data_IF_601523812723
#
_entry.id   IF_601523812723
#
_cell.length_a   1.000
_cell.length_b   1.000
_cell.length_c   1.000
_cell.angle_alpha   90.00
_cell.angle_beta   90.00
_cell.angle_gamma   90.00
#
_symmetry.space_group_name_H-M   'P 1'
#
loop_
_entity.id
_entity.type
_entity.pdbx_description
1 polymer ?
#
# COMPACT_ATOMS: atom_id res chain seq x y z
N UNK A 1 4.53 -7.23 4.45
CA UNK A 1 4.39 -6.32 3.09
C UNK A 1 4.04 -4.66 3.16
N UNK A 2 4.39 -3.85 2.26
CA UNK A 2 4.02 -2.55 2.16
C UNK A 2 2.53 -2.33 1.07
N UNK A 3 1.28 -1.95 2.03
CA UNK A 3 0.34 -1.67 1.35
C UNK A 3 -0.17 0.44 1.29
N UNK A 4 -0.27 0.14 -0.39
CA UNK A 4 -0.47 1.81 -0.70
C UNK A 4 -1.92 1.83 -0.74
N UNK A 5 -2.89 3.01 -0.31
CA UNK A 5 -3.95 3.54 0.09
C UNK A 5 -4.00 4.42 -1.03
N UNK A 6 -3.56 4.54 -2.09
CA UNK A 6 -3.63 5.42 -3.44
C UNK A 6 -4.59 5.50 -3.77
N UNK A 7 -5.52 4.43 -4.24
CA UNK A 7 -6.73 4.27 -4.50
C UNK A 7 -7.43 5.14 -3.57
N UNK A 8 -7.78 5.32 -2.29
CA UNK A 8 -8.64 5.68 -1.86
C UNK A 8 -8.28 7.76 -1.30
N UNK A 9 -7.10 8.12 -1.37
CA UNK A 9 -6.69 9.24 -1.58
C UNK A 9 -7.00 9.99 -2.78
N UNK A 10 -7.00 9.05 -4.04
CA UNK A 10 -7.68 9.55 -5.16
C UNK A 10 -9.35 9.50 -5.22
N UNK A 11 -9.96 8.90 -4.69
CA UNK A 11 -11.01 8.68 -4.48
C UNK A 11 -11.59 9.86 -3.30
N UNK A 12 -10.72 10.15 -2.40
CA UNK A 12 -11.57 11.50 -1.18
C UNK A 12 -10.97 12.08 -2.19
N UNK A 13 -9.77 12.67 -3.01
CA UNK A 13 -9.54 13.91 -3.69
C UNK A 13 -10.54 14.49 -4.78
N UNK A 14 -11.34 13.16 -5.56
CA UNK A 14 -12.03 13.08 -6.41
C UNK A 14 -13.34 13.94 -6.06
N UNK A 15 -13.93 13.49 -4.42
CA UNK A 15 -14.71 13.87 -4.02
C UNK A 15 -15.05 15.57 -3.54
N UNK A 16 -13.82 15.23 -2.85
CA UNK A 16 -13.28 16.89 -2.52
C UNK A 16 -13.46 17.83 -3.76
N UNK A 17 -12.83 17.94 -4.62
CA UNK A 17 -13.27 18.41 -5.87
C UNK A 17 -14.04 18.73 -6.87
N UNK A 18 -15.04 17.63 -7.08
CA UNK A 18 -16.12 17.57 -7.49
C UNK A 18 -15.64 17.15 -8.90
N UNK A 19 -14.86 16.52 -9.08
CA UNK A 19 -13.99 16.06 -10.27
C UNK A 19 -13.05 15.09 -10.63
N UNK A 20 -13.17 14.33 -11.79
CA UNK A 20 -12.27 13.14 -11.74
C UNK A 20 -10.64 13.31 -11.72
N UNK A 21 -10.14 12.52 -11.16
CA UNK A 21 -8.62 12.70 -11.02
C UNK A 21 -7.79 11.49 -11.48
N UNK A 22 -7.56 11.72 -13.05
CA UNK A 22 -6.66 10.19 -13.43
C UNK A 22 -5.27 10.09 -13.10
N UNK A 23 -4.99 9.33 -13.32
CA UNK A 23 -3.26 8.86 -13.31
C UNK A 23 -2.55 9.96 -13.98
N UNK A 24 -2.71 10.11 -15.41
CA UNK A 24 -2.11 10.80 -16.09
C UNK A 24 -1.75 12.47 -15.70
N UNK A 25 -3.16 12.77 -14.94
CA UNK A 25 -2.93 14.28 -13.86
C UNK A 25 -1.72 14.18 -12.86
N UNK A 26 -2.31 13.37 -11.99
CA UNK A 26 -1.59 12.61 -10.93
C UNK A 26 0.76 12.88 -11.63
N UNK A 27 0.50 12.33 -12.72
CA UNK A 27 2.04 11.86 -13.31
C UNK A 27 2.85 13.38 -13.79
N UNK A 28 1.68 14.02 -13.85
CA UNK A 28 1.81 15.83 -14.77
C UNK A 28 2.44 16.63 -13.43
N UNK A 29 1.31 16.64 -12.35
CA UNK A 29 1.54 17.48 -11.19
C UNK A 29 2.85 16.57 -9.95
N UNK A 30 2.79 15.57 -9.98
CA UNK A 30 3.71 15.17 -8.74
C UNK A 30 5.23 14.61 -9.90
N UNK A 31 5.24 14.66 -11.09
CA UNK A 31 6.75 14.21 -12.27
C UNK A 31 6.98 12.56 -11.65
N UNK A 32 6.03 12.07 -11.37
CA UNK A 32 6.19 10.24 -11.08
C UNK A 32 5.55 9.86 -12.53
N UNK A 33 6.21 8.56 -12.70
CA UNK A 33 6.23 8.18 -14.01
C UNK A 33 4.73 7.30 -14.07
N UNK A 34 4.07 7.59 -15.11
CA UNK A 34 2.47 6.57 -15.03
C UNK A 34 2.51 5.31 -14.99
N UNK A 35 3.77 4.66 -15.01
CA UNK A 35 3.62 3.32 -14.97
C UNK A 35 4.28 2.69 -13.55
N UNK A 36 4.42 4.01 -12.77
CA UNK A 36 5.26 3.81 -11.47
C UNK A 36 3.64 3.56 -10.69
N UNK A 37 3.21 4.66 -11.23
CA UNK A 37 1.77 5.12 -10.66
C UNK A 37 0.86 3.73 -10.54
N UNK A 38 0.72 3.45 -11.73
CA UNK A 38 -0.04 2.08 -11.89
C UNK A 38 0.59 0.75 -11.38
N UNK A 39 1.68 0.24 -10.90
CA UNK A 39 2.13 -0.31 -10.26
C UNK A 39 1.81 0.07 -8.89
N UNK A 40 2.18 0.95 -7.98
CA UNK A 40 1.64 1.49 -6.72
C UNK A 40 0.39 1.12 -6.68
N UNK A 41 -0.58 1.55 -7.59
CA UNK A 41 -2.18 1.14 -7.61
C UNK A 41 -2.38 -0.64 -7.47
N UNK A 42 -1.62 -1.16 -8.39
CA UNK A 42 -2.12 -2.47 -8.68
C UNK A 42 -1.37 -3.58 -8.33
N UNK A 43 -0.09 -3.50 -7.75
CA UNK A 43 1.00 -4.47 -7.36
C UNK A 43 1.06 -4.57 -5.79
N UNK A 44 0.50 -4.90 -4.85
CA UNK A 44 0.75 -5.08 -3.33
C UNK A 44 2.26 -5.12 -3.33
N UNK A 45 2.98 -4.44 -2.34
CA UNK A 45 4.49 -4.97 -1.55
C UNK A 45 5.21 -4.25 -2.94
N UNK A 46 4.58 -3.42 -4.33
CA UNK A 46 5.55 -3.05 -5.19
C UNK A 46 6.67 -1.89 -4.35
N UNK A 47 8.13 -2.53 -4.50
CA UNK A 47 9.26 -1.11 -4.37
C UNK A 47 8.86 -0.02 -4.75
N UNK A 48 9.07 0.73 -4.12
CA UNK A 48 9.18 2.61 -5.03
C UNK A 48 10.49 2.95 -4.20
N UNK A 49 10.78 3.97 -4.64
CA UNK A 49 11.54 5.55 -3.71
C UNK A 49 10.60 6.38 -2.65
N UNK A 50 11.37 6.91 -1.72
CA UNK A 50 11.13 7.64 -0.81
C UNK A 50 10.25 8.83 -1.51
N UNK A 51 11.17 9.14 -2.55
CA UNK A 51 11.26 10.49 -3.41
C UNK A 51 9.89 10.65 -3.98
N UNK A 52 9.43 9.22 -4.30
CA UNK A 52 7.84 9.12 -4.61
C UNK A 52 7.09 9.06 -3.72
N UNK A 53 6.94 8.62 -2.59
CA UNK A 53 5.87 8.91 -1.67
C UNK A 53 5.81 10.37 -1.16
N UNK A 54 7.20 11.21 -1.44
CA UNK A 54 7.08 12.57 -0.74
C UNK A 54 6.08 13.33 -1.78
N UNK A 55 6.42 13.59 -2.80
CA UNK A 55 5.56 13.91 -4.04
C UNK A 55 4.09 13.61 -3.68
N UNK A 56 3.82 11.86 -3.28
CA UNK A 56 2.06 11.96 -3.25
C UNK A 56 1.95 12.44 -2.05
N UNK A 57 2.37 12.79 -0.93
CA UNK A 57 1.96 13.20 0.27
C UNK A 57 2.09 14.57 0.28
N UNK A 58 2.90 15.34 -0.67
CA UNK A 58 3.12 16.49 -1.11
C UNK A 58 1.41 17.06 -1.76
N UNK A 59 0.96 16.33 -3.09
CA UNK A 59 -0.02 16.30 -3.85
C UNK A 59 -1.03 16.11 -3.37
N UNK A 60 -1.20 14.98 -2.45
CA UNK A 60 -2.67 14.51 -1.88
C UNK A 60 -2.86 15.60 -0.44
N UNK A 61 -1.91 16.20 -0.10
CA UNK A 61 -1.50 16.84 1.26
C UNK A 61 -2.02 15.98 2.34
N UNK A 62 -1.14 15.26 2.89
CA UNK A 62 -1.58 14.17 3.64
C UNK A 62 -0.24 13.22 4.21
N UNK A 63 -0.35 12.85 5.87
CA UNK A 63 0.32 12.19 6.53
C UNK A 63 0.99 10.88 5.37
N UNK A 64 2.43 10.43 5.80
CA UNK A 64 2.76 9.56 5.32
C UNK A 64 1.69 8.01 5.33
N UNK A 65 1.50 7.85 7.07
CA UNK A 65 0.53 6.73 7.15
C UNK A 65 -0.47 7.16 6.80
N UNK A 66 -1.38 8.22 5.83
CA UNK A 66 -2.06 7.86 5.03
C UNK A 66 -2.12 7.10 3.99
N UNK A 67 -0.85 7.45 3.32
CA UNK A 67 -0.57 7.00 2.09
C UNK A 67 0.02 5.78 2.30
N UNK A 68 0.59 4.68 3.34
CA UNK A 68 1.15 3.66 3.41
C UNK A 68 1.08 3.12 4.35
N UNK A 69 0.66 1.82 4.56
CA UNK A 69 0.71 0.94 6.00
C UNK A 69 1.74 -0.35 5.91
N UNK A 70 2.65 -0.83 6.51
CA UNK A 70 2.94 -1.91 6.76
C UNK A 70 2.06 -3.29 7.46
N UNK A 71 2.17 -4.32 6.48
CA UNK A 71 1.36 -5.51 6.92
C UNK A 71 2.33 -6.32 7.13
N UNK A 72 2.49 -6.78 8.39
CA UNK A 72 3.11 -7.82 8.94
C UNK A 72 2.64 -9.01 7.98
N UNK A 73 3.97 -9.93 7.54
CA UNK A 73 3.91 -11.27 6.99
C UNK A 73 3.34 -12.60 8.33
N UNK A 74 2.22 -13.02 7.64
CA UNK A 74 1.26 -14.13 8.60
C UNK A 74 2.12 -15.05 8.47
N UNK A 75 3.63 -15.37 8.41
CA UNK A 75 3.93 -16.91 8.22
C UNK A 75 4.62 -18.17 9.33
N UNK A 76 4.31 -17.15 10.62
CA UNK A 76 5.09 -17.91 11.42
C UNK A 76 3.63 -18.38 12.68
N UNK A 77 2.50 -18.12 12.85
CA UNK A 77 1.46 -18.48 13.80
C UNK A 77 0.75 -20.11 13.91
N UNK A 78 1.39 -20.53 12.73
CA UNK A 78 0.03 -21.55 11.86
C UNK A 78 0.87 -23.26 12.79
N UNK A 79 2.45 -22.88 12.82
CA UNK A 79 3.10 -24.35 12.92
C UNK A 79 3.47 -24.29 14.25
N UNK A 80 3.13 -24.36 15.29
CA UNK A 80 2.92 -24.66 16.66
C UNK A 80 2.58 -26.06 17.38
N UNK A 81 2.46 -26.79 16.68
CA UNK A 81 2.76 -28.09 17.73
C UNK A 81 1.42 -28.88 18.21
N UNK A 82 0.25 -29.61 17.73
CA UNK A 82 -0.02 -30.49 18.25
C UNK A 82 0.90 -32.00 17.93
N UNK A 83 2.18 -31.80 18.94
CA UNK A 83 2.33 -33.37 19.09
C UNK A 83 1.40 -34.09 19.79
N UNK A 84 0.86 -34.65 19.67
CA UNK A 84 -0.10 -35.57 20.07
C UNK A 84 0.84 -36.72 20.69
N UNK A 85 2.35 -36.65 21.45
CA UNK A 85 2.79 -37.87 21.89
C UNK A 85 2.00 -39.26 22.03
N UNK A 86 2.32 -40.15 21.48
CA UNK A 86 2.78 -41.49 21.94
C UNK A 86 3.13 -41.71 23.01
N UNK A 87 2.23 -41.67 23.92
CA UNK A 87 2.29 -41.79 25.36
C UNK A 87 1.99 -43.43 25.47
N UNK A 88 2.88 -44.42 25.37
CA UNK A 88 2.45 -45.91 25.85
C UNK A 88 2.89 -45.65 27.34
N UNK A 89 1.64 -47.13 27.63
CA UNK A 89 2.32 -47.93 29.14
C UNK A 89 0.89 -48.70 28.59
N UNK A 90 0.88 -50.36 29.40
CA UNK A 90 0.25 -51.72 29.63
C UNK A 90 -0.89 -52.04 29.25
#
# INVERSE_FOLDING_TARGET
MIRYHLKELIADKEFAEKRRITIGEIAKETGINRMTLSKIINHPGHSTVTDNLDKLCNYFSCDIDQLITHIKDQRQAEDVGEYSGDGKED
#
